data_IF_303797661928
#
_entry.id   IF_303797661928
#
_cell.length_a   1.000
_cell.length_b   1.000
_cell.length_c   1.000
_cell.angle_alpha   90.00
_cell.angle_beta   90.00
_cell.angle_gamma   90.00
#
_symmetry.space_group_name_H-M   'P 1'
#
loop_
_entity.id
_entity.type
_entity.pdbx_description
1 polymer ?
#
# COMPACT_ATOMS: atom_id res chain seq x y z
N UNK A 1 13.67 -5.95 9.24
CA UNK A 1 11.53 -5.92 8.83
C UNK A 1 12.02 -5.30 7.51
N UNK A 2 11.63 -6.07 6.76
CA UNK A 2 10.99 -5.60 5.16
C UNK A 2 10.12 -4.80 4.75
N UNK A 3 10.21 -4.07 3.67
CA UNK A 3 9.03 -3.46 3.57
C UNK A 3 7.67 -4.05 3.13
N UNK A 4 7.99 -5.36 3.39
CA UNK A 4 6.46 -6.46 3.01
C UNK A 4 5.98 -6.45 4.42
N UNK A 5 6.43 -6.18 5.79
CA UNK A 5 6.29 -6.53 6.77
C UNK A 5 4.82 -5.18 7.21
N UNK A 6 5.61 -4.04 6.84
CA UNK A 6 4.25 -3.22 6.59
C UNK A 6 3.52 -3.14 6.29
N UNK A 7 3.06 -3.42 5.17
CA UNK A 7 1.96 -3.99 4.10
C UNK A 7 1.40 -4.93 4.83
N UNK A 8 1.58 -6.34 5.26
CA UNK A 8 0.98 -7.15 6.15
C UNK A 8 -0.06 -6.26 7.34
N UNK A 9 0.94 -5.64 8.44
CA UNK A 9 -0.06 -4.73 9.14
C UNK A 9 -1.03 -3.74 8.97
N UNK A 10 -0.77 -3.24 8.06
CA UNK A 10 -1.24 -2.22 7.30
C UNK A 10 -2.96 -2.96 6.51
N UNK A 11 -2.54 -4.54 6.21
CA UNK A 11 -3.86 -4.77 5.84
C UNK A 11 -4.76 -5.49 6.78
N UNK A 12 -4.11 -5.72 8.14
CA UNK A 12 -4.79 -6.29 8.89
C UNK A 12 -5.80 -5.18 9.56
N UNK A 13 -5.11 -4.08 9.36
CA UNK A 13 -5.68 -2.75 10.13
C UNK A 13 -7.12 -2.42 9.02
N UNK A 14 -6.85 -2.44 7.80
CA UNK A 14 -7.80 -2.11 6.87
C UNK A 14 -9.10 -3.33 7.25
N UNK A 15 -9.03 -4.34 7.86
CA UNK A 15 -10.06 -5.44 7.54
C UNK A 15 -10.42 -5.63 9.19
N UNK A 16 -9.71 -4.76 9.69
CA UNK A 16 -10.46 -4.70 11.13
C UNK A 16 -11.35 -3.30 11.12
N UNK A 17 -10.78 -2.27 10.35
CA UNK A 17 -11.87 -1.38 9.83
C UNK A 17 -13.18 -1.34 9.31
N UNK A 18 -12.90 -2.69 8.60
CA UNK A 18 -14.34 -3.42 7.93
C UNK A 18 -14.51 -2.78 6.29
N UNK A 19 -13.25 -2.47 5.58
CA UNK A 19 -12.83 -1.95 4.49
C UNK A 19 -11.84 -2.98 3.77
N UNK A 20 -12.33 -3.76 2.49
CA UNK A 20 -12.01 -4.54 1.81
C UNK A 20 -10.55 -3.92 1.39
N UNK A 21 -9.45 -4.72 1.20
CA UNK A 21 -8.20 -4.29 0.77
C UNK A 21 -7.44 -5.57 0.65
N UNK A 22 -6.39 -5.06 0.00
CA UNK A 22 -5.30 -6.10 -0.48
C UNK A 22 -3.56 -5.40 -0.71
N UNK A 23 -3.13 -6.67 -0.27
CA UNK A 23 -1.82 -6.49 -0.97
C UNK A 23 -0.86 -6.72 -2.01
N UNK A 24 -0.44 -5.63 -2.82
CA UNK A 24 -0.43 -5.78 -3.95
C UNK A 24 1.60 -5.71 -3.99
N UNK A 25 2.30 -6.96 -4.47
CA UNK A 25 3.74 -6.69 -4.67
C UNK A 25 3.85 -6.93 -6.09
N UNK A 26 5.02 -5.95 -6.33
CA UNK A 26 5.39 -5.77 -7.83
C UNK A 26 6.45 -4.65 -8.28
N UNK A 27 7.27 -4.59 -8.66
CA UNK A 27 8.83 -3.64 -9.06
C UNK A 27 7.90 -2.41 -9.18
N UNK A 28 8.64 -1.45 -8.10
CA UNK A 28 8.31 -0.02 -8.12
C UNK A 28 9.48 0.52 -8.94
N UNK A 29 9.39 1.80 -9.53
CA UNK A 29 10.39 2.70 -9.66
C UNK A 29 10.05 3.80 -8.97
N UNK A 30 10.77 4.27 -8.18
CA UNK A 30 10.72 5.41 -7.43
C UNK A 30 11.11 7.05 -8.26
N UNK A 31 11.96 6.60 -9.35
CA UNK A 31 13.03 7.64 -10.02
C UNK A 31 14.45 7.22 -9.54
N UNK A 32 14.47 6.92 -8.18
CA UNK A 32 16.00 6.89 -7.71
C UNK A 32 16.25 5.15 -7.55
N UNK A 33 15.52 4.51 -7.37
CA UNK A 33 15.79 3.06 -7.34
C UNK A 33 14.45 2.05 -7.77
N UNK A 34 14.43 0.70 -8.69
CA UNK A 34 14.32 0.49 -9.25
C UNK A 34 13.86 -1.33 -8.57
N UNK A 35 13.40 -1.91 -8.05
CA UNK A 35 13.23 -3.03 -7.18
C UNK A 35 11.63 -3.74 -6.60
N UNK A 36 11.52 -4.96 -6.40
CA UNK A 36 10.77 -5.58 -5.80
C UNK A 36 9.99 -4.49 -4.47
N UNK A 37 8.80 -4.73 -4.48
CA UNK A 37 7.97 -3.38 -3.70
C UNK A 37 6.60 -4.05 -3.41
N UNK A 38 6.23 -4.08 -1.89
CA UNK A 38 4.63 -4.02 -1.56
C UNK A 38 4.36 -3.14 -0.99
N UNK A 39 2.69 -2.51 -1.44
CA UNK A 39 1.73 -1.77 -1.05
C UNK A 39 0.45 -2.07 -0.80
N UNK A 40 -0.37 -1.15 -0.22
CA UNK A 40 -1.92 -1.61 -0.12
C UNK A 40 -2.46 -1.44 -1.12
N UNK A 41 -3.86 -1.81 -1.52
CA UNK A 41 -4.95 -1.08 -2.24
C UNK A 41 -6.46 -1.29 -0.95
N UNK A 42 -7.05 -0.18 -0.95
CA UNK A 42 -7.97 -0.21 -0.15
C UNK A 42 -9.37 -0.08 -0.99
N UNK A 43 -10.50 -0.38 -1.38
CA UNK A 43 -11.66 0.27 -1.85
C UNK A 43 -12.28 0.88 -0.57
N UNK A 44 -12.23 2.47 -1.27
CA UNK A 44 -13.08 3.58 -0.33
C UNK A 44 -13.95 4.00 -1.75
N UNK A 45 -15.43 4.19 -1.07
CA UNK A 45 -16.33 4.79 -2.14
C UNK A 45 -16.74 4.09 -3.05
N UNK A 46 -16.06 2.83 -3.56
CA UNK A 46 -16.00 2.46 -4.95
C UNK A 46 -14.78 2.55 -5.44
N UNK A 47 -14.04 3.03 -5.49
CA UNK A 47 -12.57 3.30 -5.38
C UNK A 47 -11.28 2.51 -5.18
N UNK A 48 -10.10 2.05 -5.88
CA UNK A 48 -9.29 1.33 -4.96
C UNK A 48 -8.47 2.69 -4.82
N UNK A 49 -7.92 3.23 -3.56
CA UNK A 49 -7.61 3.75 -3.40
C UNK A 49 -5.45 3.44 -2.87
N UNK A 50 -4.42 3.61 -3.42
CA UNK A 50 -3.22 3.49 -3.34
C UNK A 50 -2.37 3.79 -1.98
N UNK A 51 -2.05 2.74 -0.78
CA UNK A 51 -1.52 3.49 0.66
C UNK A 51 -0.34 2.89 0.79
N UNK A 52 1.00 3.54 1.21
CA UNK A 52 2.26 3.17 1.62
C UNK A 52 2.71 3.68 2.65
N UNK A 53 2.73 2.66 3.66
CA UNK A 53 3.75 2.79 4.73
C UNK A 53 5.40 2.38 4.71
N UNK A 54 5.79 3.69 4.27
CA UNK A 54 7.88 3.17 4.86
C UNK A 54 7.84 3.32 6.08
N UNK A 55 9.33 3.15 6.21
CA UNK A 55 10.19 3.54 7.57
C UNK A 55 10.55 4.77 7.63
N UNK A 56 9.84 5.47 7.05
CA UNK A 56 10.49 6.84 7.54
C UNK A 56 9.17 8.05 6.71
N UNK A 57 7.99 7.40 5.69
CA UNK A 57 7.42 8.42 5.47
C UNK A 57 6.20 7.70 5.36
N UNK A 58 4.86 8.42 5.42
CA UNK A 58 3.26 7.87 4.88
C UNK A 58 2.72 8.79 3.80
N UNK A 59 3.38 8.01 2.76
CA UNK A 59 2.64 8.88 1.36
C UNK A 59 1.47 8.35 1.16
N UNK A 60 0.57 8.58 0.89
CA UNK A 60 -0.77 8.80 0.57
C UNK A 60 -0.96 9.44 -1.12
N UNK A 61 -0.67 7.97 -2.15
CA UNK A 61 -1.34 8.72 -3.44
C UNK A 61 -2.36 8.28 -3.94
N UNK A 62 -3.44 9.85 -4.22
CA UNK A 62 -4.65 9.53 -4.73
C UNK A 62 -4.47 9.28 -6.17
N UNK A 63 -4.48 8.26 -6.95
CA UNK A 63 -4.70 8.31 -8.74
C UNK A 63 -5.93 7.98 -8.65
N UNK A 64 -6.89 8.92 -9.42
CA UNK A 64 -8.43 8.82 -10.06
C UNK A 64 -8.49 8.10 -11.48
N UNK A 65 -9.12 7.40 -11.94
CA UNK A 65 -9.40 7.22 -13.47
C UNK A 65 -10.52 7.85 -14.36
#
# INVERSE_FOLDING_TARGET
MGTQDYAVLFTVLVWASGLPGLIVTEVANTGRMVGYHAWNEVMVEGGWVWLYLGKSSCDFKFTWF
#
